data_IF_060971498581
#
_entry.id   IF_060971498581
#
_cell.length_a   1.000
_cell.length_b   1.000
_cell.length_c   1.000
_cell.angle_alpha   90.00
_cell.angle_beta   90.00
_cell.angle_gamma   90.00
#
_symmetry.space_group_name_H-M   'P 1'
#
loop_
_entity.id
_entity.type
_entity.pdbx_description
1 polymer ?
#
# COMPACT_ATOMS: atom_id res chain seq x y z
N UNK A 1 -58.52 7.18 14.09
CA UNK A 1 -57.45 6.73 13.65
C UNK A 1 -57.39 6.23 12.48
N UNK A 2 -56.73 6.97 10.91
CA UNK A 2 -57.01 6.35 9.54
C UNK A 2 -55.24 5.42 9.58
N UNK A 3 -55.63 4.73 9.02
CA UNK A 3 -54.56 3.15 8.39
C UNK A 3 -53.43 4.11 8.22
N UNK A 4 -53.57 5.43 6.78
CA UNK A 4 -52.80 5.88 6.61
C UNK A 4 -52.05 7.11 7.81
N UNK A 5 -52.56 7.30 8.96
CA UNK A 5 -51.88 7.90 9.83
C UNK A 5 -50.81 6.92 10.79
N UNK A 6 -51.56 5.74 11.42
CA UNK A 6 -51.05 4.44 11.50
C UNK A 6 -49.03 4.27 10.36
N UNK A 7 -49.66 3.61 9.27
CA UNK A 7 -48.77 3.58 8.30
C UNK A 7 -47.56 4.79 8.09
N UNK A 8 -47.83 6.10 8.42
CA UNK A 8 -46.75 6.89 8.10
C UNK A 8 -45.78 7.10 9.73
N UNK A 9 -46.24 6.81 10.91
CA UNK A 9 -45.75 6.86 11.90
C UNK A 9 -45.22 5.88 12.03
N UNK A 10 -45.24 3.83 10.89
CA UNK A 10 -44.20 3.00 10.85
C UNK A 10 -42.88 3.42 10.25
N UNK A 11 -43.41 4.15 9.13
CA UNK A 11 -42.23 4.53 8.03
C UNK A 11 -41.32 5.69 8.59
N UNK A 12 -41.48 6.63 9.98
CA UNK A 12 -40.81 7.64 10.81
C UNK A 12 -40.22 7.28 11.32
N UNK A 13 -40.14 5.92 12.24
CA UNK A 13 -39.24 5.02 12.69
C UNK A 13 -38.21 4.27 12.12
N UNK A 14 -38.35 4.17 10.76
CA UNK A 14 -37.43 3.54 10.07
C UNK A 14 -36.03 4.26 9.28
N UNK A 15 -35.42 4.74 10.26
CA UNK A 15 -33.68 5.26 9.65
C UNK A 15 -33.38 4.53 8.56
N UNK A 16 -33.42 4.78 7.94
CA UNK A 16 -32.57 4.47 6.60
C UNK A 16 -30.96 5.18 7.13
N UNK A 17 -30.70 4.31 7.68
CA UNK A 17 -28.91 4.14 8.38
C UNK A 17 -28.25 4.58 6.95
N UNK A 18 -27.71 5.68 6.70
CA UNK A 18 -26.46 5.97 5.88
C UNK A 18 -25.62 5.00 5.29
N UNK A 19 -25.21 5.07 4.44
CA UNK A 19 -24.32 3.94 3.40
C UNK A 19 -23.10 4.09 4.50
N UNK A 20 -22.54 5.01 4.68
CA UNK A 20 -21.17 5.93 5.50
C UNK A 20 -21.58 4.84 7.32
N UNK A 21 -22.62 4.79 7.72
CA UNK A 21 -22.57 4.15 9.13
C UNK A 21 -22.64 2.69 8.47
N UNK A 22 -23.15 2.40 8.16
CA UNK A 22 -22.72 0.52 7.34
C UNK A 22 -21.55 0.49 7.20
N UNK A 23 -20.56 1.04 6.18
CA UNK A 23 -19.34 1.27 6.39
C UNK A 23 -18.30 1.39 7.39
N UNK A 24 -18.78 2.32 8.36
CA UNK A 24 -17.87 2.42 9.59
C UNK A 24 -18.65 1.24 10.62
N UNK A 25 -20.03 1.00 10.97
CA UNK A 25 -19.59 -0.35 11.72
C UNK A 25 -18.74 -1.59 10.96
N UNK A 26 -18.90 -1.73 9.97
CA UNK A 26 -18.16 -2.70 9.88
C UNK A 26 -16.77 -3.18 9.54
N UNK A 27 -16.42 -1.55 9.62
CA UNK A 27 -14.97 -1.30 9.96
C UNK A 27 -14.38 -1.56 11.29
N UNK A 28 -15.38 -1.66 12.33
CA UNK A 28 -15.28 -1.07 13.77
C UNK A 28 -15.66 -3.04 14.11
N UNK A 29 -16.31 -3.70 13.44
CA UNK A 29 -16.21 -4.88 13.72
C UNK A 29 -15.23 -5.35 13.45
N UNK A 30 -14.27 -5.15 12.33
CA UNK A 30 -13.44 -5.78 12.01
C UNK A 30 -12.20 -5.70 12.86
N UNK A 31 -11.59 -4.35 13.43
CA UNK A 31 -11.28 -3.93 14.28
C UNK A 31 -11.54 -4.97 15.71
N UNK A 32 -12.34 -5.49 16.50
CA UNK A 32 -13.00 -6.46 16.97
C UNK A 32 -12.28 -7.66 16.78
N UNK A 33 -13.16 -8.27 15.79
CA UNK A 33 -12.48 -9.89 15.23
C UNK A 33 -10.95 -10.03 14.91
N UNK A 34 -10.47 -8.96 14.46
CA UNK A 34 -8.41 -8.97 14.24
C UNK A 34 -8.23 -8.04 14.38
N UNK A 35 -7.73 -8.70 16.03
CA UNK A 35 -6.68 -7.11 16.67
C UNK A 35 -4.90 -7.43 16.17
N UNK A 36 -4.94 -6.04 15.15
CA UNK A 36 -3.67 -5.88 14.80
C UNK A 36 -2.51 -7.02 14.46
N UNK A 37 -2.99 -7.42 12.83
CA UNK A 37 -1.34 -7.97 12.51
C UNK A 37 -0.20 -6.98 12.80
N UNK A 38 0.78 -7.08 13.16
CA UNK A 38 1.81 -6.23 13.10
C UNK A 38 2.46 -5.65 12.02
N UNK A 39 2.69 -7.38 11.16
CA UNK A 39 3.44 -7.31 10.24
C UNK A 39 1.69 -6.97 8.68
N UNK A 40 2.39 -5.74 7.82
CA UNK A 40 1.43 -5.35 6.49
C UNK A 40 1.88 -6.21 5.75
N UNK A 41 3.14 -6.79 4.99
CA UNK A 41 3.25 -7.19 3.49
C UNK A 41 3.57 -8.91 3.83
N UNK A 42 3.69 -9.20 5.38
CA UNK A 42 4.50 -10.24 5.71
C UNK A 42 6.00 -10.68 5.52
N UNK A 43 6.50 -8.99 5.34
CA UNK A 43 7.76 -9.29 5.48
C UNK A 43 8.53 -8.50 6.16
N UNK A 44 9.41 -8.87 7.10
CA UNK A 44 9.91 -8.28 8.49
C UNK A 44 10.55 -7.17 7.93
N UNK A 45 12.06 -7.50 7.22
CA UNK A 45 12.53 -6.03 6.75
C UNK A 45 11.67 -4.61 5.96
N UNK A 46 10.88 -4.78 5.13
CA UNK A 46 10.19 -4.01 4.72
C UNK A 46 8.63 -3.53 5.91
N UNK A 47 8.29 -4.62 6.91
CA UNK A 47 7.45 -4.12 7.87
C UNK A 47 7.98 -3.14 8.41
N UNK A 48 9.07 -3.42 9.00
CA UNK A 48 10.20 -2.53 9.86
C UNK A 48 10.46 -0.77 9.17
N UNK A 49 10.20 -0.91 8.02
CA UNK A 49 10.56 0.44 7.12
C UNK A 49 9.17 0.91 7.29
N UNK A 50 8.08 0.40 7.29
CA UNK A 50 6.67 0.65 6.98
C UNK A 50 6.50 1.21 8.54
N UNK A 51 6.46 0.32 9.83
CA UNK A 51 6.31 0.72 11.17
C UNK A 51 7.32 2.36 11.61
N UNK A 52 8.17 2.70 10.55
CA UNK A 52 9.35 4.37 10.50
C UNK A 52 8.48 5.12 10.33
N UNK A 53 7.33 4.70 9.44
CA UNK A 53 6.61 5.92 8.73
C UNK A 53 5.11 6.10 9.28
N UNK A 54 4.58 4.61 9.90
CA UNK A 54 3.20 4.46 10.27
C UNK A 54 2.63 5.30 11.39
N UNK A 55 4.14 5.68 12.70
CA UNK A 55 3.52 5.89 13.73
C UNK A 55 4.69 7.43 13.88
N UNK A 56 4.75 8.06 12.96
CA UNK A 56 5.17 9.46 13.05
C UNK A 56 4.13 10.34 13.45
N UNK A 57 2.95 10.35 13.73
CA UNK A 57 2.01 11.54 14.30
C UNK A 57 1.21 11.11 15.90
N UNK A 58 2.06 11.13 16.84
CA UNK A 58 1.91 11.21 17.77
C UNK A 58 2.82 11.85 18.92
N UNK A 59 2.55 13.31 19.09
CA UNK A 59 2.96 13.72 20.04
C UNK A 59 3.25 13.21 21.43
N UNK A 60 4.30 12.86 22.35
CA UNK A 60 3.84 11.89 23.54
C UNK A 60 3.17 12.98 24.36
N UNK A 61 1.64 12.36 24.53
CA UNK A 61 0.93 12.87 25.79
C UNK A 61 1.53 13.44 26.68
N UNK A 62 1.37 15.13 26.64
CA UNK A 62 1.66 16.11 27.32
C UNK A 62 1.30 15.62 28.88
N UNK A 63 2.31 14.74 29.84
CA UNK A 63 1.85 14.60 31.29
C UNK A 63 0.82 15.42 31.90
N UNK A 64 -0.11 15.16 31.89
CA UNK A 64 -0.74 16.35 32.51
C UNK A 64 -0.36 16.69 34.25
N UNK A 65 -0.14 17.56 34.54
CA UNK A 65 0.20 18.01 35.62
C UNK A 65 -0.67 17.41 36.60
N UNK A 66 0.12 16.27 37.61
CA UNK A 66 -0.16 15.95 38.69
C UNK A 66 -1.17 16.50 39.94
N UNK A 67 -2.42 16.39 40.02
CA UNK A 67 -3.55 17.00 40.58
C UNK A 67 -3.02 16.69 41.82
N UNK A 68 -2.18 17.38 43.00
CA UNK A 68 -1.98 16.72 44.58
C UNK A 68 -3.04 17.65 44.76
N UNK A 69 -4.10 16.85 45.49
CA UNK A 69 -4.67 17.29 46.14
C UNK A 69 -4.39 17.85 47.75
N UNK A 70 -4.29 18.93 48.04
CA UNK A 70 -3.77 19.40 49.44
C UNK A 70 -5.72 18.92 50.41
N UNK A 71 -4.79 17.70 50.93
CA UNK A 71 -5.82 18.07 52.24
C UNK A 71 -5.85 19.47 53.20
N UNK A 72 -6.66 19.98 53.40
CA UNK A 72 -6.77 20.88 54.46
C UNK A 72 -7.59 20.22 56.00
N UNK A 73 -6.91 20.52 57.08
CA UNK A 73 -7.14 19.76 58.51
C UNK A 73 -9.09 20.26 58.83
N UNK A 74 -9.61 19.33 58.97
CA UNK A 74 -11.05 18.94 59.63
C UNK A 74 -10.64 20.06 61.06
N UNK A 75 -11.70 20.38 62.22
CA UNK A 75 -12.00 20.66 63.53
C UNK A 75 -13.70 20.25 63.33
N UNK A 76 -13.29 18.75 64.05
CA UNK A 76 -13.88 18.83 65.50
C UNK A 76 -15.38 18.75 65.84
N UNK A 77 -15.60 17.62 65.91
CA UNK A 77 -17.18 16.89 66.96
C UNK A 77 -18.35 17.71 67.79
N UNK A 78 -19.49 17.04 67.22
CA UNK A 78 -20.43 17.42 67.99
C UNK A 78 -21.78 16.45 67.40
N UNK A 79 -22.29 15.19 67.80
CA UNK A 79 -22.95 14.57 69.19
C UNK A 79 -24.50 14.36 68.51
N UNK A 80 -25.24 12.99 68.63
CA UNK A 80 -26.56 12.99 68.61
C UNK A 80 -26.99 13.25 67.62
N UNK A 81 -28.25 11.67 67.39
CA UNK A 81 -28.76 11.04 67.85
C UNK A 81 -30.01 9.27 67.26
N UNK A 82 -30.41 8.91 67.47
CA UNK A 82 -30.44 7.85 66.98
C UNK A 82 -32.19 8.05 66.27
N UNK A 83 -32.05 6.75 64.67
CA UNK A 83 -33.32 6.03 64.75
C UNK A 83 -33.76 5.65 63.15
N UNK A 84 -33.46 3.72 63.56
CA UNK A 84 -34.45 3.45 62.65
C UNK A 84 -34.69 3.60 61.19
N UNK A 85 -34.25 2.29 60.15
CA UNK A 85 -34.57 1.56 59.59
C UNK A 85 -35.14 2.32 58.19
N UNK A 86 -34.44 1.67 56.94
CA UNK A 86 -35.14 1.08 55.76
C UNK A 86 -34.54 1.45 54.23
N UNK A 87 -34.35 0.05 53.38
CA UNK A 87 -34.25 0.14 52.26
C UNK A 87 -33.65 1.14 51.66
N UNK A 88 -32.75 1.03 50.29
CA UNK A 88 -32.33 1.06 49.17
C UNK A 88 -31.43 2.53 48.42
N UNK A 89 -30.73 1.08 47.25
CA UNK A 89 -30.16 2.04 46.11
C UNK A 89 -28.35 2.00 46.46
N UNK A 90 -27.96 0.94 45.79
CA UNK A 90 -27.37 1.31 44.53
C UNK A 90 -26.07 2.29 44.49
N UNK A 91 -24.67 1.20 44.03
CA UNK A 91 -24.11 1.81 43.31
C UNK A 91 -22.65 0.55 43.32
N UNK A 92 -22.83 0.51 41.68
CA UNK A 92 -22.07 -1.11 40.98
C UNK A 92 -20.54 0.12 41.14
N UNK A 93 -19.28 -0.60 42.06
CA UNK A 93 -18.29 0.25 41.96
C UNK A 93 -17.62 -0.72 40.47
N UNK A 94 -18.31 -0.50 38.90
CA UNK A 94 -17.26 -0.89 38.07
C UNK A 94 -15.91 -0.15 37.90
N UNK A 95 -14.81 -0.80 38.56
CA UNK A 95 -13.67 -0.32 38.09
C UNK A 95 -12.66 0.01 36.66
N UNK A 96 -13.30 1.31 36.20
CA UNK A 96 -12.72 1.83 35.24
C UNK A 96 -11.12 1.08 34.95
N UNK A 97 -10.95 0.58 34.01
CA UNK A 97 -9.86 0.27 32.99
C UNK A 97 -9.56 1.47 32.51
N UNK A 98 -8.45 1.91 32.37
CA UNK A 98 -7.87 3.16 31.71
C UNK A 98 -7.97 2.50 30.26
N UNK A 99 -8.74 3.27 29.78
CA UNK A 99 -8.80 2.87 27.72
C UNK A 99 -7.73 3.68 27.31
N UNK A 100 -7.32 2.50 26.93
CA UNK A 100 -5.30 2.32 26.18
C UNK A 100 -6.03 3.15 25.14
N UNK A 101 -5.31 4.09 24.77
CA UNK A 101 -5.86 5.67 23.30
C UNK A 101 -5.07 4.46 22.18
N UNK A 102 -6.59 3.66 21.42
CA UNK A 102 -5.80 3.11 20.39
C UNK A 102 -5.57 3.96 18.95
N UNK A 103 -4.16 4.27 19.05
CA UNK A 103 -3.49 4.83 17.95
C UNK A 103 -3.94 4.82 16.51
N UNK A 104 -5.03 5.32 16.00
CA UNK A 104 -5.33 5.04 14.52
C UNK A 104 -4.25 4.99 13.53
N UNK A 105 -3.75 3.95 13.13
CA UNK A 105 -2.88 3.32 12.42
C UNK A 105 -3.23 3.44 11.06
N UNK A 106 -2.66 4.70 10.33
CA UNK A 106 -3.51 5.26 8.32
C UNK A 106 -2.93 3.90 7.91
N UNK A 107 -3.59 3.15 7.13
CA UNK A 107 -3.36 1.99 6.40
C UNK A 107 -2.53 2.96 5.22
N UNK A 108 -1.73 1.60 4.22
CA UNK A 108 -0.06 2.09 3.92
C UNK A 108 -0.89 2.12 2.28
N UNK A 109 -0.02 3.05 1.83
CA UNK A 109 -0.17 3.17 0.09
C UNK A 109 1.32 2.93 0.07
N UNK A 110 2.23 2.24 -0.95
CA UNK A 110 3.15 2.14 -1.48
C UNK A 110 3.41 2.00 -3.20
N UNK A 111 4.33 2.64 -2.90
CA UNK A 111 4.69 3.40 -4.87
C UNK A 111 6.16 2.60 -4.96
N UNK A 112 5.99 1.48 -5.71
CA UNK A 112 7.38 0.89 -6.74
C UNK A 112 7.29 1.44 -7.65
N UNK A 113 9.04 2.39 -7.66
CA UNK A 113 8.97 2.96 -8.94
C UNK A 113 10.51 2.56 -9.37
N UNK A 114 11.25 3.10 -10.62
CA UNK A 114 12.60 2.46 -11.24
C UNK A 114 12.56 3.38 -12.30
N UNK A 115 13.57 3.97 -12.36
CA UNK A 115 14.08 4.19 -13.57
C UNK A 115 14.13 3.51 -15.10
N UNK A 116 14.49 2.35 -14.80
CA UNK A 116 14.51 1.45 -15.81
C UNK A 116 13.60 0.21 -16.14
N UNK A 117 12.95 -0.27 -17.73
CA UNK A 117 12.18 -1.39 -17.58
C UNK A 117 13.18 -2.34 -17.43
N UNK A 118 12.11 -3.77 -16.90
CA UNK A 118 12.52 -5.12 -16.04
C UNK A 118 13.48 -4.68 -14.97
N UNK A 119 13.13 -3.83 -14.02
CA UNK A 119 13.68 -3.46 -12.43
C UNK A 119 12.99 -4.56 -11.95
N UNK A 120 11.82 -5.69 -12.00
CA UNK A 120 11.83 -6.79 -11.02
C UNK A 120 10.74 -6.41 -10.63
N UNK A 121 9.69 -5.20 -10.57
CA UNK A 121 8.93 -4.87 -10.05
C UNK A 121 7.86 -6.04 -10.04
N UNK A 122 7.54 -6.29 -10.86
CA UNK A 122 6.20 -7.20 -11.31
C UNK A 122 6.56 -8.20 -10.88
N UNK A 123 7.66 -9.19 -10.74
CA UNK A 123 8.39 -10.08 -9.27
C UNK A 123 8.19 -9.69 -7.97
N UNK A 124 8.09 -9.02 -7.27
CA UNK A 124 7.92 -8.13 -6.33
C UNK A 124 6.26 -8.08 -5.84
N UNK A 125 5.77 -7.72 -6.46
CA UNK A 125 4.43 -7.84 -6.91
C UNK A 125 3.79 -9.67 -7.14
N UNK A 126 4.33 -10.09 -7.58
CA UNK A 126 3.86 -11.60 -7.05
C UNK A 126 4.08 -12.54 -6.46
N UNK A 127 5.34 -12.01 -5.43
CA UNK A 127 5.94 -12.11 -4.44
C UNK A 127 4.67 -12.05 -3.46
N UNK A 128 4.28 -10.23 -3.40
CA UNK A 128 3.73 -9.72 -2.22
C UNK A 128 2.24 -10.30 -2.42
N UNK A 129 2.16 -10.41 -3.39
CA UNK A 129 0.33 -11.10 -3.86
C UNK A 129 0.19 -12.55 -3.59
N UNK A 130 0.91 -13.11 -3.70
CA UNK A 130 1.37 -14.92 -2.47
C UNK A 130 1.52 -14.71 -1.61
N UNK A 131 1.95 -13.92 -0.21
CA UNK A 131 2.30 -13.88 0.88
C UNK A 131 0.80 -13.03 0.99
N UNK A 132 -0.27 -12.58 0.49
CA UNK A 132 -1.33 -11.72 0.89
C UNK A 132 -1.94 -12.89 1.27
N UNK A 133 -2.66 -14.03 0.14
CA UNK A 133 -3.42 -14.90 -0.14
C UNK A 133 -2.97 -16.48 0.64
N UNK A 134 -1.46 -16.78 0.33
CA UNK A 134 -1.28 -17.73 1.74
C UNK A 134 -1.69 -18.22 2.87
N UNK A 135 -2.30 -19.39 3.43
CA UNK A 135 -2.35 -19.68 5.09
C UNK A 135 -1.98 -18.90 6.15
N UNK A 136 -1.81 -18.14 7.08
CA UNK A 136 -1.36 -18.25 8.21
C UNK A 136 0.21 -18.85 8.58
N UNK A 137 -0.17 -20.22 8.25
CA UNK A 137 0.69 -21.24 9.01
C UNK A 137 1.42 -21.52 8.29
N UNK A 138 1.64 -21.09 6.12
CA UNK A 138 2.41 -20.88 5.48
C UNK A 138 3.08 -19.67 5.74
N UNK A 139 3.50 -18.48 6.27
CA UNK A 139 3.68 -17.19 6.89
C UNK A 139 2.89 -15.95 5.86
N UNK A 140 1.84 -16.89 5.14
CA UNK A 140 0.95 -15.79 4.54
C UNK A 140 -0.04 -14.80 5.35
N UNK A 141 -0.83 -13.92 4.95
CA UNK A 141 -2.16 -13.30 5.42
C UNK A 141 -3.25 -13.59 5.58
N UNK A 142 -3.73 -14.88 4.88
CA UNK A 142 -5.28 -15.29 4.45
C UNK A 142 -6.08 -14.22 4.02
N UNK A 143 -5.53 -13.43 3.08
CA UNK A 143 -6.44 -12.39 2.46
C UNK A 143 -6.79 -12.51 1.12
N UNK A 144 -7.78 -11.38 0.39
CA UNK A 144 -8.09 -11.73 -0.94
C UNK A 144 -6.95 -10.36 -1.19
N UNK A 145 -6.51 -10.78 -2.64
CA UNK A 145 -6.27 -9.90 -3.74
C UNK A 145 -6.57 -9.13 -4.79
N UNK A 146 -6.23 -7.75 -4.81
CA UNK A 146 -6.92 -7.45 -6.32
C UNK A 146 -6.01 -6.77 -7.05
N UNK A 147 -6.10 -7.26 -8.41
CA UNK A 147 -5.03 -7.18 -9.03
C UNK A 147 -5.24 -5.80 -10.39
N UNK A 148 -5.15 -4.85 -10.50
CA UNK A 148 -5.50 -3.76 -11.80
C UNK A 148 -4.38 -4.16 -12.66
N UNK A 149 -4.25 -5.17 -13.46
CA UNK A 149 -3.05 -5.34 -14.78
C UNK A 149 -3.37 -4.66 -15.49
N UNK A 150 -3.09 -3.12 -15.95
CA UNK A 150 -3.01 -1.99 -16.83
C UNK A 150 -2.20 -2.68 -17.90
N UNK A 151 -0.74 -3.34 -17.80
CA UNK A 151 -0.14 -3.06 -18.37
C UNK A 151 0.09 -4.68 -19.23
N UNK A 152 -0.98 -5.44 -18.75
CA UNK A 152 -0.72 -6.88 -19.59
C UNK A 152 -0.01 -7.51 -19.44
N UNK A 153 0.41 -7.86 -18.04
CA UNK A 153 1.94 -8.25 -18.20
C UNK A 153 2.13 -9.58 -16.97
N UNK A 154 0.52 -9.77 -16.25
CA UNK A 154 0.42 -10.34 -15.14
C UNK A 154 0.05 -12.00 -15.76
N UNK A 155 1.03 -13.27 -15.27
CA UNK A 155 1.19 -14.22 -15.81
C UNK A 155 0.35 -15.60 -14.48
N UNK A 156 -0.54 -16.34 -14.54
CA UNK A 156 -0.76 -16.81 -13.57
C UNK A 156 -0.11 -18.17 -12.82
N UNK A 157 1.11 -18.81 -13.90
CA UNK A 157 1.94 -19.17 -14.41
C UNK A 157 2.88 -18.88 -13.29
N UNK A 158 2.93 -17.70 -13.14
CA UNK A 158 4.52 -17.61 -12.95
C UNK A 158 4.11 -16.91 -11.76
N UNK A 159 2.61 -16.35 -10.56
CA UNK A 159 2.21 -16.56 -9.87
C UNK A 159 1.89 -17.58 -8.88
N UNK A 160 2.10 -18.67 -9.66
CA UNK A 160 1.87 -19.60 -8.99
C UNK A 160 3.31 -20.68 -8.69
N UNK A 161 4.28 -20.44 -9.32
CA UNK A 161 5.64 -21.10 -9.37
C UNK A 161 5.94 -19.61 -8.16
N UNK A 162 5.87 -18.49 -8.08
CA UNK A 162 6.55 -18.31 -6.98
C UNK A 162 6.07 -18.18 -5.69
N UNK A 163 4.17 -18.80 -5.63
CA UNK A 163 3.59 -19.27 -4.46
C UNK A 163 4.40 -20.88 -4.04
N UNK A 164 4.86 -21.54 -5.23
CA UNK A 164 5.22 -22.83 -4.88
C UNK A 164 6.53 -22.48 -4.56
N UNK A 165 7.26 -21.76 -4.60
CA UNK A 165 8.52 -21.45 -4.71
C UNK A 165 8.74 -20.97 -2.69
N UNK A 166 7.96 -20.44 -2.46
CA UNK A 166 7.88 -19.62 -1.45
C UNK A 166 7.10 -21.08 -0.47
N UNK A 167 6.48 -21.77 -0.75
CA UNK A 167 6.19 -22.47 0.17
C UNK A 167 7.05 -23.60 0.56
N UNK A 168 7.80 -24.09 -0.31
CA UNK A 168 9.06 -25.38 -0.47
C UNK A 168 10.22 -24.21 0.34
N UNK A 169 10.59 -23.38 0.62
CA UNK A 169 11.24 -22.37 0.85
C UNK A 169 10.78 -22.90 2.82
N UNK A 170 9.77 -22.54 2.68
CA UNK A 170 8.85 -22.78 4.52
C UNK A 170 9.81 -23.93 4.62
N UNK A 171 8.90 -24.83 4.08
CA UNK A 171 9.27 -26.52 4.59
C UNK A 171 11.11 -26.91 4.92
N UNK A 172 11.48 -26.07 4.03
CA UNK A 172 12.91 -26.49 4.49
C UNK A 172 13.33 -26.26 5.31
N UNK A 173 12.93 -24.72 6.11
CA UNK A 173 13.49 -24.30 7.33
C UNK A 173 12.82 -24.61 8.84
N UNK A 174 11.78 -25.47 8.25
CA UNK A 174 11.10 -25.90 9.72
C UNK A 174 11.80 -27.58 10.00
N UNK A 175 12.31 -28.18 9.03
CA UNK A 175 12.55 -29.84 9.01
C UNK A 175 13.93 -30.34 8.23
N UNK A 176 15.01 -30.54 9.57
CA UNK A 176 16.04 -30.44 9.50
C UNK A 176 16.04 -32.65 9.29
N UNK A 177 15.03 -33.19 8.43
CA UNK A 177 15.21 -34.65 7.96
C UNK A 177 14.42 -34.87 6.85
N UNK A 178 14.77 -35.58 5.83
CA UNK A 178 14.31 -36.83 4.76
C UNK A 178 14.22 -35.90 3.78
N UNK A 179 15.78 -36.03 3.00
CA UNK A 179 15.58 -36.69 1.74
C UNK A 179 14.38 -37.02 1.09
N UNK A 180 13.48 -36.58 0.11
CA UNK A 180 12.78 -36.30 -1.26
C UNK A 180 13.10 -35.45 -2.65
N UNK A 181 13.91 -36.00 -3.09
CA UNK A 181 13.92 -34.95 -4.26
C UNK A 181 12.51 -35.08 -5.28
N UNK A 182 12.04 -33.99 -5.74
CA UNK A 182 11.05 -33.82 -6.87
C UNK A 182 11.28 -34.22 -7.85
N UNK A 183 12.21 -34.94 -8.64
CA UNK A 183 11.74 -35.14 -10.79
C UNK A 183 10.33 -35.12 -11.33
N UNK A 184 10.18 -34.29 -11.71
CA UNK A 184 8.94 -34.31 -12.67
C UNK A 184 7.81 -34.19 -12.56
N UNK A 185 7.03 -32.85 -13.45
CA UNK A 185 5.89 -32.74 -13.64
C UNK A 185 5.48 -31.81 -12.44
N UNK A 186 5.53 -30.54 -12.24
CA UNK A 186 4.64 -29.42 -11.57
C UNK A 186 3.45 -29.27 -11.46
N UNK A 187 3.14 -30.27 -10.43
CA UNK A 187 1.40 -30.53 -9.79
C UNK A 187 1.61 -29.09 -9.02
N UNK A 188 1.38 -28.23 -9.15
CA UNK A 188 0.50 -26.84 -8.45
C UNK A 188 -0.17 -27.36 -7.13
N UNK A 189 0.64 -27.43 -6.05
CA UNK A 189 0.10 -27.96 -4.13
C UNK A 189 -0.96 -27.21 -4.08
N UNK A 190 -2.03 -27.75 -3.67
CA UNK A 190 -3.47 -27.81 -3.29
C UNK A 190 -3.38 -26.35 -2.51
N UNK A 191 -2.41 -26.23 -2.24
CA UNK A 191 -2.23 -24.82 -1.23
C UNK A 191 -2.15 -23.43 -2.06
N UNK A 192 -1.06 -23.92 -3.33
CA UNK A 192 -1.06 -22.71 -4.10
C UNK A 192 -2.09 -22.60 -4.89
N UNK A 193 -2.67 -23.25 -5.58
CA UNK A 193 -3.99 -23.26 -6.15
C UNK A 193 -4.96 -22.81 -5.41
N UNK A 194 -5.25 -22.69 -4.53
CA UNK A 194 -6.32 -22.55 -3.55
C UNK A 194 -5.62 -21.15 -2.95
N UNK A 195 -4.85 -20.69 -2.95
CA UNK A 195 -3.86 -19.09 -3.32
C UNK A 195 -4.36 -18.41 -3.63
N UNK A 196 -4.50 -18.84 -5.06
CA UNK A 196 -4.44 -18.20 -6.68
C UNK A 196 -6.20 -18.04 -6.73
N UNK A 197 -7.00 -19.16 -5.99
CA UNK A 197 -8.50 -18.50 -6.19
C UNK A 197 -8.60 -17.71 -5.29
N UNK A 198 -7.73 -16.67 -4.95
CA UNK A 198 -7.96 -15.44 -4.36
C UNK A 198 -7.22 -14.23 -4.83
N UNK A 199 -6.99 -14.38 -5.75
CA UNK A 199 -6.26 -13.20 -6.51
C UNK A 199 -6.94 -12.87 -7.68
N UNK A 200 -7.62 -11.65 -7.74
CA UNK A 200 -8.83 -11.14 -8.59
C UNK A 200 -7.64 -9.92 -9.46
N UNK A 201 -8.01 -10.78 -10.60
CA UNK A 201 -7.11 -9.91 -11.77
C UNK A 201 -7.97 -9.45 -12.65
N UNK A 202 -8.26 -7.93 -13.14
CA UNK A 202 -8.65 -7.17 -13.59
C UNK A 202 -7.81 -6.73 -14.84
N UNK A 203 -7.79 -6.36 -16.23
CA UNK A 203 -7.06 -6.28 -17.14
C UNK A 203 -8.09 -4.39 -17.93
N UNK A 204 -8.19 -3.55 -17.68
CA UNK A 204 -8.30 -2.45 -18.16
C UNK A 204 -7.65 -2.24 -19.39
N UNK A 205 -8.61 -1.29 -20.46
CA UNK A 205 -7.63 -1.29 -21.84
C UNK A 205 -7.55 0.30 -21.96
N UNK A 206 -8.29 1.34 -20.45
CA UNK A 206 -7.70 2.45 -20.21
C UNK A 206 -8.33 3.39 -18.60
N UNK A 207 -7.58 4.30 -18.63
CA UNK A 207 -8.24 5.20 -17.47
C UNK A 207 -9.35 5.13 -17.31
N UNK A 208 -10.70 5.34 -17.83
CA UNK A 208 -11.78 5.27 -17.56
C UNK A 208 -11.97 3.97 -17.11
N UNK A 209 -11.97 2.73 -17.94
CA UNK A 209 -12.06 1.29 -17.16
C UNK A 209 -11.56 1.27 -16.30
N UNK A 210 -10.11 1.69 -15.64
CA UNK A 210 -9.73 1.74 -14.27
C UNK A 210 -10.93 1.97 -13.58
N UNK A 211 -11.06 3.32 -13.75
CA UNK A 211 -12.13 3.96 -12.71
C UNK A 211 -13.58 3.18 -12.30
N UNK A 212 -14.45 2.10 -14.40
CA UNK A 212 -15.54 1.75 -13.48
C UNK A 212 -15.42 0.06 -12.90
N UNK A 213 -13.74 -0.15 -12.75
CA UNK A 213 -13.28 -1.59 -11.74
C UNK A 213 -13.57 -0.64 -10.56
N UNK A 214 -12.84 0.17 -10.21
CA UNK A 214 -12.70 0.69 -9.05
C UNK A 214 -14.37 1.20 -8.38
N UNK A 215 -14.94 1.72 -8.86
CA UNK A 215 -16.26 2.09 -9.02
C UNK A 215 -17.05 1.03 -8.49
N UNK A 216 -17.04 -0.68 -9.31
CA UNK A 216 -17.76 -1.61 -9.22
C UNK A 216 -17.27 -3.00 -8.27
N UNK A 217 -15.91 -2.00 -7.90
CA UNK A 217 -14.98 -2.92 -6.87
C UNK A 217 -15.92 -3.40 -5.54
N UNK A 218 -16.15 -2.82 -5.06
CA UNK A 218 -17.27 -2.62 -3.40
C UNK A 218 -18.15 -4.01 -3.83
N UNK A 219 -19.18 -3.72 -4.70
CA UNK A 219 -20.17 -4.75 -5.26
C UNK A 219 -19.37 -5.89 -5.70
N UNK A 220 -18.80 -6.38 -6.26
CA UNK A 220 -18.07 -7.49 -6.60
C UNK A 220 -17.20 -8.41 -5.38
N UNK A 221 -16.57 -7.43 -4.64
CA UNK A 221 -15.91 -8.20 -3.28
C UNK A 221 -16.96 -8.70 -2.50
N UNK A 222 -18.04 -7.62 -2.47
CA UNK A 222 -19.24 -8.23 -0.99
C UNK A 222 -20.22 -9.16 -1.71
N UNK A 223 -19.90 -9.79 -3.20
CA UNK A 223 -21.12 -10.59 -3.56
C UNK A 223 -20.95 -11.81 -3.54
N UNK A 224 -21.30 -12.91 -2.69
CA UNK A 224 -20.65 -13.94 -2.25
C UNK A 224 -20.91 -15.13 -3.71
N UNK A 225 -21.88 -14.86 -4.63
CA UNK A 225 -22.28 -15.66 -5.63
C UNK A 225 -20.75 -14.92 -6.36
N UNK A 226 -19.90 -14.13 -6.96
CA UNK A 226 -19.39 -14.03 -7.34
C UNK A 226 -17.30 -14.46 -7.60
N UNK A 227 -17.54 -15.34 -6.22
CA UNK A 227 -15.86 -15.48 -6.25
C UNK A 227 -15.77 -16.37 -4.48
N UNK A 228 -14.74 -16.81 -4.79
CA UNK A 228 -14.28 -18.00 -3.28
C UNK A 228 -13.90 -17.67 -2.45
N UNK A 229 -13.72 -15.54 -2.44
CA UNK A 229 -12.96 -14.95 -1.64
C UNK A 229 -13.94 -13.87 -0.56
N UNK A 230 -15.25 -14.41 -0.56
CA UNK A 230 -16.19 -13.65 0.06
C UNK A 230 -15.53 -13.79 1.70
N UNK A 231 -15.41 -14.52 2.40
CA UNK A 231 -15.32 -15.05 3.66
C UNK A 231 -13.68 -14.28 4.03
N UNK A 232 -13.15 -13.66 2.62
CA UNK A 232 -11.42 -13.16 3.21
C UNK A 232 -11.55 -11.38 2.94
N UNK A 233 -10.90 -10.76 4.09
CA UNK A 233 -11.04 -9.50 3.98
C UNK A 233 -9.97 -9.06 2.78
N UNK A 234 -10.03 -7.71 2.11
CA UNK A 234 -9.36 -7.42 0.89
C UNK A 234 -7.87 -6.90 1.69
N UNK A 235 -7.01 -7.80 1.61
CA UNK A 235 -5.68 -7.67 2.21
C UNK A 235 -4.61 -6.12 1.35
N UNK A 236 -4.56 -6.59 -0.15
CA UNK A 236 -4.09 -5.72 -0.92
C UNK A 236 -4.70 -5.52 -2.18
N UNK A 237 -4.01 -4.48 -2.39
CA UNK A 237 -4.91 -3.35 -3.96
C UNK A 237 -3.52 -3.24 -5.03
N UNK A 238 -3.49 -3.89 -5.67
CA UNK A 238 -2.48 -3.85 -6.79
C UNK A 238 -2.68 -2.95 -8.30
N UNK A 239 -2.26 -2.32 -8.37
CA UNK A 239 -1.93 -1.14 -9.69
C UNK A 239 -0.99 -1.13 -10.57
N UNK A 240 -0.77 -2.04 -11.45
CA UNK A 240 0.64 -2.27 -12.30
C UNK A 240 0.20 -2.06 -13.48
N UNK A 241 0.69 -1.00 -14.33
CA UNK A 241 1.11 -0.07 -13.78
C UNK A 241 0.01 1.12 -13.35
N UNK A 242 0.31 2.38 -12.63
CA UNK A 242 -0.52 3.68 -12.32
C UNK A 242 0.01 4.89 -13.48
N UNK A 243 0.90 4.53 -14.54
CA UNK A 243 1.23 5.02 -15.33
C UNK A 243 0.94 4.60 -16.65
N UNK A 244 0.50 3.47 -16.77
CA UNK A 244 0.06 2.88 -18.22
C UNK A 244 -0.48 3.41 -19.25
N UNK A 245 -1.86 4.36 -18.50
CA UNK A 245 -2.30 5.37 -19.45
C UNK A 245 -2.18 6.54 -19.89
N UNK A 246 -1.49 6.63 -19.26
CA UNK A 246 -0.84 8.27 -19.05
C UNK A 246 -0.49 8.84 -20.44
N UNK A 247 0.54 8.40 -21.32
CA UNK A 247 0.57 8.77 -22.71
C UNK A 247 -0.69 9.16 -23.72
N UNK A 248 -1.72 8.13 -23.15
CA UNK A 248 -3.03 8.33 -23.89
C UNK A 248 -4.18 9.25 -23.30
N UNK A 249 -3.62 9.51 -22.29
CA UNK A 249 -4.82 10.54 -21.89
C UNK A 249 -4.28 11.88 -21.90
N UNK A 250 -3.15 12.31 -21.92
CA UNK A 250 -2.23 13.10 -22.23
C UNK A 250 -2.69 13.18 -23.60
N UNK A 251 -2.67 12.29 -24.83
CA UNK A 251 -3.13 12.32 -26.24
C UNK A 251 -4.82 13.02 -26.50
N UNK A 252 -5.58 12.14 -25.62
CA UNK A 252 -7.08 12.51 -25.36
C UNK A 252 -7.16 13.58 -25.20
N UNK A 253 -6.54 14.56 -23.66
CA UNK A 253 -6.71 15.20 -23.82
C UNK A 253 -6.32 16.77 -24.90
N UNK A 254 -4.99 16.29 -25.49
CA UNK A 254 -4.24 17.69 -25.98
C UNK A 254 -5.92 17.17 -27.59
N UNK A 255 -6.09 16.46 -28.04
CA UNK A 255 -6.63 16.29 -28.94
C UNK A 255 -8.63 16.86 -28.32
N UNK A 256 -8.82 16.49 -27.51
CA UNK A 256 -10.19 17.42 -26.62
C UNK A 256 -10.02 18.70 -26.94
N UNK A 257 -8.49 19.44 -26.79
CA UNK A 257 -7.87 20.92 -26.43
C UNK A 257 -8.06 21.58 -28.27
N UNK A 258 -8.27 20.48 -28.95
CA UNK A 258 -7.92 21.12 -30.65
C UNK A 258 -9.38 21.23 -31.16
N UNK A 259 -10.17 20.51 -30.23
CA UNK A 259 -12.03 20.59 -30.81
C UNK A 259 -12.48 21.53 -30.23
N UNK A 260 -12.61 22.72 -29.28
CA UNK A 260 -12.32 23.68 -28.77
C UNK A 260 -12.27 24.79 -29.63
N UNK A 261 -13.51 25.71 -30.02
CA UNK A 261 -13.48 27.07 -30.67
C UNK A 261 -12.61 28.19 -30.45
N UNK A 262 -11.61 28.63 -30.82
CA UNK A 262 -10.29 29.49 -31.29
C UNK A 262 -10.88 30.67 -30.01
N UNK A 263 -11.95 30.63 -29.57
CA UNK A 263 -12.35 31.91 -28.46
C UNK A 263 -12.33 31.16 -27.07
N UNK A 264 -12.26 29.90 -27.52
CA UNK A 264 -12.32 29.08 -25.84
C UNK A 264 -11.02 28.70 -25.51
N UNK A 265 -10.09 28.70 -26.39
CA UNK A 265 -9.01 28.21 -25.82
C UNK A 265 -8.07 29.44 -25.61
N UNK A 266 -8.74 29.63 -24.06
CA UNK A 266 -8.18 30.89 -23.21
C UNK A 266 -6.54 30.19 -22.68
N UNK A 267 -5.74 31.72 -23.14
CA UNK A 267 -4.44 31.29 -22.75
C UNK A 267 -4.67 31.54 -20.82
N UNK A 268 -5.25 31.72 -20.34
CA UNK A 268 -4.91 32.30 -18.99
C UNK A 268 -6.19 30.83 -17.75
N UNK A 269 -5.06 30.96 -17.25
CA UNK A 269 -5.52 30.59 -16.00
C UNK A 269 -6.80 29.73 -15.07
N UNK A 270 -7.37 29.46 -15.80
CA UNK A 270 -8.42 28.56 -15.08
C UNK A 270 -8.09 26.96 -15.02
N UNK A 271 -8.41 26.59 -13.97
CA UNK A 271 -7.66 24.85 -13.46
C UNK A 271 -7.89 24.41 -14.49
N UNK A 272 -6.85 23.38 -14.42
CA UNK A 272 -6.67 22.39 -15.59
C UNK A 272 -7.76 21.47 -15.41
N UNK A 273 -8.33 20.85 -16.46
CA UNK A 273 -9.45 19.52 -16.17
C UNK A 273 -9.16 18.50 -15.45
N UNK A 274 -9.53 18.29 -14.02
CA UNK A 274 -9.06 17.54 -13.28
C UNK A 274 -8.36 16.26 -13.99
N UNK A 275 -6.91 15.65 -13.87
CA UNK A 275 -6.08 14.42 -14.77
C UNK A 275 -6.60 13.27 -14.03
N UNK A 276 -6.69 12.52 -14.92
CA UNK A 276 -7.32 11.06 -15.00
C UNK A 276 -6.54 10.35 -13.67
N UNK A 277 -5.54 10.97 -13.30
CA UNK A 277 -4.99 10.43 -12.15
C UNK A 277 -5.29 11.05 -10.61
N UNK A 278 -5.59 12.23 -10.87
CA UNK A 278 -6.14 12.90 -9.42
C UNK A 278 -7.36 11.68 -9.19
N UNK A 279 -8.56 11.64 -9.92
CA UNK A 279 -9.66 10.50 -9.96
C UNK A 279 -9.35 9.39 -9.65
N UNK A 280 -8.94 8.78 -10.35
CA UNK A 280 -8.25 7.32 -10.16
C UNK A 280 -7.29 7.01 -8.69
N UNK A 281 -6.73 8.38 -7.95
CA UNK A 281 -6.15 8.72 -6.92
C UNK A 281 -7.33 8.61 -5.76
N UNK A 282 -8.18 9.58 -6.06
CA UNK A 282 -9.29 10.09 -5.00
C UNK A 282 -10.27 8.35 -4.79
N UNK A 283 -10.96 7.85 -5.88
CA UNK A 283 -10.96 6.50 -5.80
C UNK A 283 -10.03 5.27 -4.87
N UNK A 284 -9.11 5.23 -5.21
CA UNK A 284 -8.06 4.43 -4.46
C UNK A 284 -8.48 4.37 -3.32
N UNK A 285 -8.19 5.91 -2.82
CA UNK A 285 -8.42 6.25 -1.27
C UNK A 285 -9.49 6.00 -0.53
N UNK A 286 -10.70 5.85 -1.33
CA UNK A 286 -11.89 5.92 -1.15
C UNK A 286 -12.24 3.95 -0.95
N UNK A 287 -11.80 3.40 -1.14
CA UNK A 287 -11.50 2.11 -1.37
C UNK A 287 -10.29 1.71 -0.40
N UNK A 288 -9.50 1.90 0.36
CA UNK A 288 -8.74 2.58 1.32
C UNK A 288 -9.55 2.17 2.36
N UNK A 289 -9.84 3.16 2.74
CA UNK A 289 -10.68 3.86 3.82
C UNK A 289 -11.97 2.99 4.00
N UNK A 290 -12.77 2.27 2.54
CA UNK A 290 -13.56 1.20 2.99
C UNK A 290 -13.57 0.25 3.67
N UNK A 291 -12.30 -0.36 2.83
CA UNK A 291 -11.69 -2.01 3.05
C UNK A 291 -10.12 -2.21 4.09
N UNK A 292 -9.72 -0.68 4.74
CA UNK A 292 -8.65 -0.97 5.36
C UNK A 292 -7.47 -2.05 4.74
N UNK A 293 -7.47 -2.24 2.99
CA UNK A 293 -6.41 -2.32 2.55
C UNK A 293 -5.26 -1.87 1.94
N UNK A 294 -4.20 -2.40 2.23
CA UNK A 294 -3.19 -1.93 1.65
C UNK A 294 -3.15 -1.42 -0.12
N UNK A 295 -2.33 -0.55 -0.74
CA UNK A 295 -2.50 0.10 -1.79
C UNK A 295 -1.12 0.35 -2.24
N UNK A 296 -0.72 -1.00 -3.31
CA UNK A 296 0.27 -1.00 -3.66
C UNK A 296 -0.11 -0.80 -5.61
N UNK A 297 1.19 0.17 -5.72
CA UNK A 297 0.94 0.53 -7.19
C UNK A 297 2.30 0.65 -7.59
N UNK A 298 2.93 0.27 -9.19
CA UNK A 298 4.18 0.43 -9.80
C UNK A 298 4.23 2.03 -10.62
N UNK A 299 4.83 2.68 -10.82
CA UNK A 299 4.99 3.60 -11.68
C UNK A 299 6.62 3.43 -12.54
N UNK A 300 6.65 4.29 -13.70
CA UNK A 300 7.81 4.29 -14.44
C UNK A 300 8.31 5.61 -13.54
N UNK A 301 9.37 6.05 -13.30
CA UNK A 301 10.33 7.62 -13.56
C UNK A 301 11.12 7.75 -14.18
N UNK A 302 9.82 8.75 -15.17
CA UNK A 302 10.61 8.84 -16.35
C UNK A 302 11.18 10.40 -15.69
N UNK A 303 12.25 10.39 -15.23
CA UNK A 303 13.01 12.37 -15.43
C UNK A 303 12.66 12.71 -16.81
N UNK A 304 11.98 13.16 -17.05
CA UNK A 304 11.98 14.79 -17.86
C UNK A 304 12.90 15.52 -16.94
N UNK A 305 14.21 14.98 -17.61
CA UNK A 305 15.37 16.07 -17.64
C UNK A 305 14.74 17.24 -18.41
N UNK A 306 14.45 17.70 -17.77
CA UNK A 306 14.18 19.16 -19.05
C UNK A 306 15.25 19.59 -19.77
N UNK A 307 14.79 19.11 -21.19
CA UNK A 307 15.88 19.49 -21.95
C UNK A 307 16.68 20.58 -22.58
N UNK A 308 17.91 20.27 -22.00
CA UNK A 308 18.80 21.38 -21.90
C UNK A 308 19.34 20.87 -23.06
N UNK A 309 18.20 21.80 -23.89
CA UNK A 309 19.02 22.47 -25.24
C UNK A 309 20.20 22.49 -25.25
N UNK A 310 21.18 21.82 -25.73
CA UNK A 310 22.27 22.46 -26.50
C UNK A 310 22.01 23.06 -27.53
N UNK A 311 22.09 24.18 -26.86
CA UNK A 311 21.73 24.83 -27.70
C UNK A 311 23.89 26.10 -26.88
N UNK A 312 24.56 26.14 -28.36
CA UNK A 312 26.02 26.35 -27.74
C UNK A 312 25.85 27.40 -26.96
N UNK A 313 26.93 28.11 -26.20
CA UNK A 313 26.83 28.79 -25.45
C UNK A 313 27.50 29.97 -26.65
N UNK A 314 26.13 31.13 -26.29
CA UNK A 314 26.76 32.19 -26.72
C UNK A 314 26.96 33.23 -25.29
N UNK A 315 28.01 34.09 -24.98
CA UNK A 315 28.56 34.24 -23.83
C UNK A 315 27.71 35.93 -23.89
N UNK A 316 26.71 36.31 -23.30
CA UNK A 316 26.18 37.79 -22.77
C UNK A 316 24.25 37.73 -22.90
N UNK A 317 23.97 37.26 -22.43
CA UNK A 317 22.77 37.59 -21.70
C UNK A 317 22.74 37.71 -19.63
N UNK A 318 22.41 38.20 -19.04
CA UNK A 318 22.51 38.54 -17.86
C UNK A 318 20.87 38.47 -17.11
N UNK A 319 19.94 37.88 -18.23
CA UNK A 319 18.58 37.72 -17.64
C UNK A 319 18.15 36.16 -17.43
N UNK A 320 19.27 35.51 -16.60
CA UNK A 320 18.74 33.88 -16.55
C UNK A 320 18.49 34.37 -15.23
N UNK A 321 16.59 33.69 -14.81
CA UNK A 321 16.41 33.50 -13.42
C UNK A 321 16.76 31.94 -13.27
N UNK A 322 17.21 31.75 -12.38
CA UNK A 322 17.42 30.35 -11.81
C UNK A 322 16.04 30.05 -11.53
N UNK A 323 15.48 29.23 -12.79
CA UNK A 323 14.76 28.56 -12.44
C UNK A 323 14.89 27.62 -11.64
N UNK A 324 14.32 27.25 -10.56
CA UNK A 324 14.31 26.37 -9.42
C UNK A 324 14.11 24.91 -9.89
N UNK A 325 15.15 24.63 -10.48
CA UNK A 325 14.94 23.14 -10.52
C UNK A 325 14.62 22.01 -9.25
N UNK A 326 13.37 22.11 -9.00
CA UNK A 326 12.95 21.35 -8.31
C UNK A 326 12.05 20.22 -8.79
N UNK A 327 12.58 18.95 -8.91
CA UNK A 327 11.86 17.50 -9.77
C UNK A 327 10.19 17.72 -9.66
N UNK A 328 9.64 17.82 -10.76
CA UNK A 328 8.04 18.00 -10.47
C UNK A 328 8.01 16.49 -9.66
N UNK A 329 7.69 16.53 -8.88
CA UNK A 329 6.80 15.13 -8.27
C UNK A 329 5.06 14.82 -8.33
N UNK A 330 5.44 13.88 -9.28
CA UNK A 330 3.84 12.90 -10.12
C UNK A 330 3.06 12.78 -8.70
N UNK A 331 1.97 13.21 -9.31
CA UNK A 331 0.49 13.10 -8.52
C UNK A 331 0.74 11.61 -7.31
N UNK A 332 1.32 10.19 -8.31
CA UNK A 332 1.19 8.73 -8.05
C UNK A 332 2.03 9.32 -6.72
N UNK A 333 3.44 9.85 -7.18
CA UNK A 333 4.76 10.10 -5.74
C UNK A 333 4.45 10.49 -4.40
N UNK A 334 3.53 12.00 -4.81
CA UNK A 334 3.00 12.61 -3.31
C UNK A 334 1.76 11.83 -2.53
N UNK A 335 0.86 11.00 -3.83
CA UNK A 335 -0.14 9.76 -2.88
C UNK A 335 0.18 8.43 -2.20
N UNK A 336 1.93 8.01 -2.51
CA UNK A 336 2.27 7.67 -1.69
C UNK A 336 2.64 7.60 -0.42
N UNK A 337 2.35 7.07 0.05
CA UNK A 337 3.08 7.18 2.21
C UNK A 337 4.09 6.99 2.32
N UNK A 338 4.62 6.11 1.17
CA UNK A 338 6.47 5.23 0.84
C UNK A 338 6.39 4.98 -0.58
N UNK A 339 7.42 5.40 -1.17
CA UNK A 339 8.41 5.29 -2.37
C UNK A 339 9.66 4.08 -2.40
N UNK A 340 9.50 3.29 -3.07
CA UNK A 340 10.05 2.16 -3.10
C UNK A 340 10.89 2.19 -4.48
N UNK A 341 12.19 2.79 -4.42
CA UNK A 341 13.02 2.70 -5.80
C UNK A 341 13.84 1.49 -5.90
N UNK A 342 12.82 0.61 -6.88
CA UNK A 342 13.68 -0.48 -7.30
C UNK A 342 14.56 -0.64 -8.62
N UNK A 343 16.00 -1.20 -8.51
CA UNK A 343 16.66 -1.16 -9.32
C UNK A 343 17.35 -2.66 -9.31
N UNK A 344 17.91 -2.81 -10.83
CA UNK A 344 18.66 -4.26 -11.28
C UNK A 344 20.37 -3.90 -10.65
N UNK A 345 20.66 -4.08 -9.67
CA UNK A 345 22.24 -4.52 -9.55
C UNK A 345 23.21 -4.24 -10.87
N UNK A 346 23.63 -3.43 -11.22
CA UNK A 346 24.62 -3.87 -12.42
C UNK A 346 25.65 -4.14 -12.21
N UNK A 347 25.73 -5.10 -13.02
CA UNK A 347 27.27 -6.17 -13.12
C UNK A 347 28.51 -4.67 -14.07
N UNK A 348 29.32 -4.78 -12.97
CA UNK A 348 30.46 -3.64 -13.62
C UNK A 348 30.88 -4.55 -15.05
N UNK A 349 30.85 -3.59 -16.06
CA UNK A 349 31.70 -3.42 -17.28
C UNK A 349 33.11 -3.81 -17.23
N UNK A 350 33.64 -4.79 -18.53
CA UNK A 350 35.12 -5.06 -18.08
C UNK A 350 35.62 -3.68 -18.24
N UNK A 351 36.90 -3.33 -17.58
CA UNK A 351 38.01 -2.59 -17.60
C UNK A 351 38.72 -2.37 -18.53
N UNK A 352 38.34 -1.07 -19.29
CA UNK A 352 38.72 -0.64 -20.49
C UNK A 352 40.64 -1.18 -20.74
N UNK A 353 41.37 -1.74 -19.93
CA UNK A 353 42.98 -2.18 -19.99
C UNK A 353 42.91 -3.29 -19.58
N UNK A 354 41.66 -4.02 -19.52
CA UNK A 354 41.94 -5.39 -19.11
C UNK A 354 42.42 -6.22 -20.38
N UNK A 355 42.58 -7.78 -20.33
CA UNK A 355 43.27 -8.36 -21.33
C UNK A 355 42.29 -9.68 -21.51
N UNK A 356 42.10 -9.75 -22.41
CA UNK A 356 41.31 -10.71 -23.12
C UNK A 356 41.01 -12.03 -22.11
N UNK A 357 42.59 -12.60 -21.41
CA UNK A 357 42.36 -13.81 -20.82
C UNK A 357 42.13 -13.54 -19.06
N UNK A 358 42.12 -12.03 -18.53
CA UNK A 358 41.59 -11.47 -17.35
C UNK A 358 40.22 -11.54 -18.26
N UNK A 359 39.64 -10.85 -19.37
CA UNK A 359 38.21 -10.68 -19.23
C UNK A 359 37.52 -12.64 -19.50
N UNK A 360 37.98 -13.43 -19.75
CA UNK A 360 37.83 -14.76 -19.98
C UNK A 360 37.67 -15.47 -18.57
N UNK A 361 38.39 -14.89 -17.67
CA UNK A 361 38.50 -15.46 -16.31
C UNK A 361 37.47 -14.92 -15.19
N UNK A 362 37.28 -13.70 -16.26
CA UNK A 362 35.89 -12.86 -15.14
C UNK A 362 34.56 -13.07 -15.60
N UNK A 363 34.71 -13.32 -16.91
CA UNK A 363 33.56 -13.75 -17.45
C UNK A 363 32.26 -14.53 -17.12
N UNK A 364 32.88 -15.71 -16.42
CA UNK A 364 32.45 -16.69 -15.89
C UNK A 364 31.47 -16.24 -14.44
N UNK A 365 32.31 -15.59 -13.77
CA UNK A 365 32.10 -14.61 -12.38
C UNK A 365 30.90 -13.92 -12.92
N UNK A 366 31.52 -13.12 -14.10
CA UNK A 366 29.71 -11.97 -13.56
C UNK A 366 29.10 -12.73 -14.43
N UNK A 367 28.99 -13.32 -15.51
CA UNK A 367 27.68 -14.19 -15.47
C UNK A 367 27.13 -14.84 -15.00
N UNK A 368 27.66 -15.07 -13.85
CA UNK A 368 27.08 -15.67 -12.75
C UNK A 368 26.14 -15.16 -11.26
N UNK A 369 26.84 -13.83 -11.67
CA UNK A 369 26.20 -12.49 -11.03
C UNK A 369 24.84 -12.03 -11.58
N UNK A 370 25.11 -11.89 -13.27
CA UNK A 370 23.77 -11.66 -13.50
C UNK A 370 22.84 -12.47 -13.89
N UNK A 371 23.27 -14.01 -13.36
CA UNK A 371 22.38 -15.16 -13.49
C UNK A 371 21.42 -15.20 -12.39
N UNK A 372 21.94 -14.39 -11.11
CA UNK A 372 21.53 -14.25 -9.82
C UNK A 372 20.49 -13.72 -10.00
N UNK A 373 20.71 -12.67 -10.90
CA UNK A 373 19.13 -11.66 -10.88
C UNK A 373 19.22 -10.60 -9.59
N UNK A 374 20.00 -10.01 -9.03
CA UNK A 374 19.80 -9.28 -7.71
C UNK A 374 19.42 -7.92 -8.11
N UNK A 375 18.28 -7.81 -7.07
CA UNK A 375 17.64 -6.12 -7.45
C UNK A 375 18.00 -5.73 -5.86
N UNK A 376 17.96 -4.41 -6.04
CA UNK A 376 17.92 -3.33 -4.58
C UNK A 376 16.60 -2.71 -4.92
N UNK A 377 16.35 -2.13 -3.32
CA UNK A 377 14.87 -2.34 -3.24
C UNK A 377 15.45 -0.82 -1.90
N UNK A 378 15.25 0.38 -2.42
CA UNK A 378 15.74 1.62 -1.43
C UNK A 378 14.48 2.66 -1.00
N UNK A 379 13.98 3.20 0.06
CA UNK A 379 13.41 3.87 0.19
C UNK A 379 13.41 4.98 -0.25
N UNK A 380 12.65 5.56 -0.85
CA UNK A 380 13.38 7.22 -1.50
C UNK A 380 12.18 8.18 -0.19
N UNK A 381 12.93 9.19 0.36
CA UNK A 381 13.09 10.03 1.68
C UNK A 381 11.70 10.58 0.78
N UNK A 382 10.69 11.18 1.35
CA UNK A 382 9.72 12.40 1.37
C UNK A 382 10.10 12.98 2.28
N UNK A 383 10.83 14.05 1.39
CA UNK A 383 11.03 15.62 2.16
C UNK A 383 10.07 15.99 2.33
N UNK A 384 9.73 15.69 3.63
CA UNK A 384 8.82 16.90 4.14
C UNK A 384 9.75 17.67 5.03
N UNK A 385 9.31 18.84 5.05
CA UNK A 385 10.74 20.05 5.50
C UNK A 385 10.93 19.98 7.05
N UNK A 386 11.75 19.44 7.26
CA UNK A 386 12.78 19.37 8.10
C UNK A 386 13.14 20.19 8.75
N UNK A 387 12.21 21.29 9.46
CA UNK A 387 12.26 22.03 10.79
C UNK A 387 12.30 20.94 11.94
N UNK A 388 13.11 20.56 12.31
CA UNK A 388 12.96 19.24 13.45
C UNK A 388 12.50 17.94 13.42
N UNK A 389 13.94 16.92 13.67
CA UNK A 389 13.90 15.52 13.70
C UNK A 389 14.71 15.02 12.74
N UNK A 390 15.14 14.30 12.97
CA UNK A 390 16.19 13.01 12.57
C UNK A 390 15.59 12.39 11.88
N UNK A 391 15.76 11.90 10.32
CA UNK A 391 15.08 11.25 9.39
C UNK A 391 15.59 9.64 10.14
N UNK A 392 14.81 8.74 10.63
CA UNK A 392 15.06 7.23 11.36
C UNK A 392 14.18 7.21 9.86
N UNK A 393 14.82 6.48 8.75
CA UNK A 393 14.25 5.57 7.84
C UNK A 393 14.56 5.21 6.42
N UNK A 394 16.20 5.50 6.19
CA UNK A 394 17.17 5.19 5.15
C UNK A 394 17.31 3.19 5.44
N UNK A 395 16.60 2.34 4.99
CA UNK A 395 17.15 1.01 4.78
C UNK A 395 16.97 0.89 3.36
N UNK A 396 17.88 -0.16 3.24
CA UNK A 396 17.98 -0.82 1.89
C UNK A 396 17.72 -2.13 2.30
N UNK A 397 16.62 -2.84 1.20
CA UNK A 397 16.42 -4.49 0.97
C UNK A 397 17.07 -5.08 -0.27
N UNK A 398 18.28 -5.87 -0.02
CA UNK A 398 18.90 -6.69 -1.44
C UNK A 398 17.57 -7.85 -1.26
N UNK A 399 17.12 -8.05 -2.95
CA UNK A 399 16.65 -9.16 -3.14
C UNK A 399 17.36 -9.51 -4.42
N UNK A 400 16.89 -11.33 -4.31
CA UNK A 400 16.98 -11.88 -5.41
C UNK A 400 16.01 -12.60 -6.45
N UNK A 401 15.79 -12.27 -7.59
CA UNK A 401 14.58 -12.98 -8.41
C UNK A 401 15.30 -14.16 -9.73
N UNK A 402 15.13 -15.00 -8.71
CA UNK A 402 15.63 -16.43 -9.75
C UNK A 402 14.54 -17.29 -10.41
N UNK A 403 14.59 -17.86 -11.48
CA UNK A 403 13.33 -18.90 -12.31
C UNK A 403 12.64 -19.40 -11.57
N UNK A 404 13.06 -19.48 -10.11
CA UNK A 404 12.25 -20.13 -9.52
C UNK A 404 11.03 -19.43 -8.54
N UNK A 405 11.60 -18.22 -8.36
CA UNK A 405 10.69 -16.95 -7.19
C UNK A 405 11.92 -15.99 -6.87
N UNK A 406 11.48 -15.51 -5.72
CA UNK A 406 11.78 -14.13 -4.90
C UNK A 406 12.44 -14.35 -3.99
N UNK A 407 13.60 -14.41 -3.86
CA UNK A 407 14.10 -14.57 -2.47
C UNK A 407 14.79 -13.11 -1.79
N UNK A 408 14.36 -13.13 -0.69
CA UNK A 408 15.16 -11.90 0.08
C UNK A 408 16.66 -12.40 0.67
N UNK A 409 17.89 -11.11 0.60
CA UNK A 409 19.03 -11.98 1.07
C UNK A 409 19.15 -10.54 2.27
N UNK A 410 19.61 -11.01 3.54
CA UNK A 410 19.26 -10.69 4.81
C UNK A 410 20.49 -10.20 5.33
#
# INVERSE_FOLDING_TARGET
MSAEQYGSSLLDGVHEESLEQHDQLLADVRRLLYPRQQSVLGLEQLDDLLEGVRHLDEPPSAQYPEWTSSRAPSPEHAINDEGASYEDNAANIETERPAIAKTKTKPVIIELTSQHSASGKTSILYYLAGLATLPYESSGKQSAVVWIDSDGRVSASRLAQVIEYHLSMARTDSTESNTQQPGGASITSPTALEALNHIHIFRPQSSTQVLNILDSLPRYLLDPTRHKSSHRQLGLLILDSATAFHAQDRFDAEMARLDLPLQQREPSGKPNPTSKASVIITRLSALQARFECTILFTTNTSTMTANTSNQAATPNDPSRVAINDSPIISPWTRFATLTLQVERVRVAQFAPYMDLEQCLHDAERRLEVVRRGRFTVEVLGQRRDSSRGKARGTGNVTLSVTEAGVRIES
#
